data_IF_522974777017
#
_entry.id   IF_522974777017
#
_cell.length_a   1.000
_cell.length_b   1.000
_cell.length_c   1.000
_cell.angle_alpha   90.00
_cell.angle_beta   90.00
_cell.angle_gamma   90.00
#
_symmetry.space_group_name_H-M   'P 1'
#
loop_
_entity.id
_entity.type
_entity.pdbx_description
1 polymer ?
#
# COMPACT_ATOMS: atom_id res chain seq x y z
N UNK A 1 -8.68 -3.10 -2.95
CA UNK A 1 -7.26 -2.02 -3.63
C UNK A 1 -7.74 -0.86 -4.46
N UNK A 2 -7.15 0.27 -4.46
CA UNK A 2 -7.57 1.76 -5.20
C UNK A 2 -6.45 2.38 -5.50
N UNK A 3 -6.60 2.17 -6.69
CA UNK A 3 -5.39 3.18 -7.37
C UNK A 3 -6.48 4.26 -8.23
N UNK A 4 -5.03 5.60 -8.11
CA UNK A 4 -5.53 6.65 -8.27
C UNK A 4 -4.82 7.40 -9.66
N UNK A 5 -5.49 8.01 -10.59
CA UNK A 5 -4.85 8.14 -12.32
C UNK A 5 -3.41 9.30 -11.27
N UNK A 6 -3.70 9.96 -10.52
CA UNK A 6 -2.56 11.27 -9.48
C UNK A 6 -2.72 10.49 -8.13
N UNK A 7 -1.87 11.30 -7.11
CA UNK A 7 -1.43 11.42 -5.89
C UNK A 7 -2.72 12.82 -5.35
N UNK A 8 -3.59 11.77 -4.72
CA UNK A 8 -4.86 12.70 -3.86
C UNK A 8 -4.43 12.50 -2.57
N UNK A 9 -5.63 13.46 -1.71
CA UNK A 9 -5.13 13.83 -0.45
C UNK A 9 -5.81 12.81 0.54
N UNK A 10 -5.46 12.14 1.33
CA UNK A 10 -5.67 10.75 1.77
C UNK A 10 -5.36 10.93 3.54
N UNK A 11 -6.66 10.68 4.11
CA UNK A 11 -6.55 10.96 5.87
C UNK A 11 -6.87 9.72 6.15
N UNK A 12 -6.42 9.06 7.60
CA UNK A 12 -6.74 7.44 8.60
C UNK A 12 -7.22 7.90 9.66
N UNK A 13 -8.31 7.00 10.09
CA UNK A 13 -8.35 6.64 11.58
C UNK A 13 -8.56 4.99 12.01
N UNK A 14 -7.68 5.03 13.04
CA UNK A 14 -7.32 3.87 13.50
C UNK A 14 -8.69 4.02 15.03
N UNK A 15 -9.08 2.67 14.46
CA UNK A 15 -9.99 2.48 15.73
C UNK A 15 -9.69 0.93 16.71
N UNK A 16 -9.36 0.23 16.44
CA UNK A 16 -8.66 -0.99 16.47
C UNK A 16 -7.30 -1.01 17.37
N UNK A 17 -7.29 -1.48 18.74
CA UNK A 17 -5.88 -1.67 19.01
C UNK A 17 -4.83 -2.48 18.48
N UNK A 18 -5.33 -3.88 17.64
CA UNK A 18 -4.00 -4.22 17.52
C UNK A 18 -3.93 -3.89 15.56
N UNK A 19 -4.13 -3.09 15.45
CA UNK A 19 -3.63 -2.37 14.08
C UNK A 19 -2.56 -2.73 12.74
N UNK A 20 -2.82 -3.64 12.01
CA UNK A 20 -1.63 -3.93 11.10
C UNK A 20 -1.94 -3.13 10.14
N UNK A 21 -0.55 -1.78 9.62
CA UNK A 21 -0.84 -0.81 8.86
C UNK A 21 0.25 -0.46 7.76
N UNK A 22 0.64 0.21 7.07
CA UNK A 22 1.43 0.77 6.21
C UNK A 22 1.62 1.80 5.64
N UNK A 23 2.77 2.42 6.31
CA UNK A 23 2.76 4.47 5.43
C UNK A 23 1.69 5.11 6.31
N UNK A 24 0.99 4.87 7.42
CA UNK A 24 -0.37 5.46 7.91
C UNK A 24 0.08 6.26 8.82
N UNK A 25 1.07 7.21 9.67
CA UNK A 25 2.03 7.88 10.36
C UNK A 25 2.18 9.00 9.42
N UNK A 26 2.70 9.11 7.88
CA UNK A 26 2.62 9.83 7.25
C UNK A 26 1.41 11.07 7.08
N UNK A 27 0.61 10.39 6.84
CA UNK A 27 -0.74 11.06 7.01
C UNK A 27 -1.70 11.86 8.05
N UNK A 28 -0.38 11.52 8.84
CA UNK A 28 -1.16 12.95 9.99
C UNK A 28 -1.07 13.85 9.66
N UNK A 29 -1.86 14.95 10.32
CA UNK A 29 -1.67 16.29 9.89
C UNK A 29 -0.48 16.78 9.94
N UNK A 30 0.54 16.52 10.80
CA UNK A 30 1.62 17.26 11.27
C UNK A 30 2.75 16.82 10.19
N UNK A 31 2.35 16.02 9.29
CA UNK A 31 3.64 15.24 8.19
C UNK A 31 2.95 16.33 7.15
N UNK A 32 4.26 15.50 6.11
CA UNK A 32 4.53 16.57 5.03
C UNK A 32 4.11 15.50 3.65
N UNK A 33 3.64 14.08 3.74
CA UNK A 33 3.05 13.28 2.94
C UNK A 33 1.87 12.66 2.34
N UNK A 34 1.25 13.79 3.13
CA UNK A 34 -0.62 13.67 2.86
C UNK A 34 -1.35 12.85 1.90
N UNK A 35 -0.64 12.90 0.38
CA UNK A 35 -0.87 11.89 -1.06
C UNK A 35 -1.14 10.97 -1.19
N UNK A 36 -1.83 10.35 -1.62
CA UNK A 36 -1.27 8.62 -2.23
C UNK A 36 -1.57 8.65 -3.34
N UNK A 37 -0.91 7.48 -3.99
CA UNK A 37 -1.27 7.01 -5.34
C UNK A 37 -2.33 5.34 -5.34
N UNK A 38 -1.66 4.95 -3.71
CA UNK A 38 -3.18 3.82 -3.76
C UNK A 38 -3.30 3.59 -2.28
N UNK A 39 -4.37 3.01 -2.27
CA UNK A 39 -4.80 2.07 -1.00
C UNK A 39 -4.98 1.13 -0.80
N UNK A 40 -3.69 0.08 -0.14
CA UNK A 40 -4.21 -1.71 -0.56
C UNK A 40 -4.92 -2.17 0.70
N UNK A 41 -5.46 -2.97 1.14
CA UNK A 41 -6.06 -4.04 1.80
C UNK A 41 -5.94 -5.17 1.76
N UNK A 42 -5.12 -5.91 2.44
CA UNK A 42 -4.79 -7.41 2.15
C UNK A 42 -5.46 -7.77 3.31
N UNK A 43 -5.18 -9.64 3.26
CA UNK A 43 -5.49 -10.34 4.24
C UNK A 43 -4.26 -10.50 4.80
N UNK A 44 -3.28 -11.62 5.47
CA UNK A 44 -2.29 -12.21 6.37
C UNK A 44 -1.63 -11.68 6.92
N UNK A 45 -2.62 -10.83 7.56
CA UNK A 45 -2.67 -10.23 9.37
C UNK A 45 -0.84 -9.31 8.75
N UNK A 46 0.25 -9.59 9.61
CA UNK A 46 1.38 -8.83 9.12
C UNK A 46 2.30 -9.34 8.01
N UNK A 47 1.64 -10.16 7.56
CA UNK A 47 2.40 -10.92 6.45
C UNK A 47 1.97 -10.09 5.28
N UNK A 48 0.77 -9.59 5.36
CA UNK A 48 0.14 -9.20 3.99
C UNK A 48 0.28 -7.74 3.82
N UNK A 49 1.45 -7.48 4.73
CA UNK A 49 1.67 -5.61 4.56
C UNK A 49 2.73 -5.34 3.28
N UNK A 50 3.21 -6.83 3.13
CA UNK A 50 4.63 -6.72 2.06
C UNK A 50 3.69 -7.08 0.42
N UNK A 51 2.28 -6.90 0.63
CA UNK A 51 1.68 -6.51 -0.58
C UNK A 51 2.02 -5.13 -0.82
N UNK A 52 2.37 -4.29 -0.26
CA UNK A 52 2.92 -2.50 -0.28
C UNK A 52 4.03 -2.69 -0.68
N UNK A 53 4.80 -3.98 -1.37
CA UNK A 53 6.27 -3.65 -1.86
C UNK A 53 5.56 -4.15 -3.80
N UNK A 54 4.99 -5.14 -3.63
CA UNK A 54 4.07 -5.20 -4.98
C UNK A 54 3.51 -4.17 -5.47
N UNK A 55 2.75 -3.62 -4.71
CA UNK A 55 1.87 -2.29 -5.16
C UNK A 55 2.91 -0.70 -6.07
N UNK A 56 3.91 -1.11 -5.14
CA UNK A 56 4.89 -0.12 -5.09
C UNK A 56 5.35 0.08 -6.76
N UNK A 57 6.26 -1.44 -6.55
CA UNK A 57 6.75 -1.45 -8.08
C UNK A 57 6.25 -1.66 -8.87
N UNK A 58 4.72 -2.29 -9.26
CA UNK A 58 3.73 -1.94 -10.61
C UNK A 58 3.21 -0.85 -10.77
N UNK A 59 3.07 -0.01 -9.53
CA UNK A 59 2.80 1.62 -9.89
C UNK A 59 4.30 2.03 -10.65
N UNK A 60 5.24 1.96 -10.04
CA UNK A 60 6.17 2.89 -10.43
C UNK A 60 6.37 2.24 -12.30
N UNK A 61 6.76 1.08 -12.17
CA UNK A 61 6.66 0.50 -13.50
C UNK A 61 5.15 1.12 -14.68
N UNK A 62 4.31 1.26 -14.19
CA UNK A 62 3.01 2.13 -14.65
C UNK A 62 3.54 3.37 -15.13
N UNK A 63 4.47 3.79 -14.54
CA UNK A 63 4.71 5.22 -14.82
C UNK A 63 3.96 6.30 -13.48
N UNK A 64 3.66 5.28 -13.03
CA UNK A 64 2.84 6.72 -11.59
C UNK A 64 4.15 7.03 -10.56
N UNK A 65 4.13 7.54 -9.39
CA UNK A 65 4.97 8.51 -8.83
C UNK A 65 5.60 9.86 -9.20
N UNK A 66 6.37 10.65 -8.71
CA UNK A 66 6.77 11.55 -8.62
C UNK A 66 8.01 11.74 -7.91
N UNK A 67 9.11 12.58 -8.56
CA UNK A 67 10.32 12.93 -8.70
C UNK A 67 10.61 13.32 -7.03
N UNK A 68 11.81 12.46 -6.10
CA UNK A 68 12.20 12.97 -5.11
C UNK A 68 13.24 14.22 -5.04
N UNK A 69 13.04 15.04 -4.35
CA UNK A 69 14.29 15.97 -4.39
C UNK A 69 14.81 16.37 -5.51
N UNK A 70 16.00 16.50 -5.93
CA UNK A 70 16.15 16.66 -6.86
C UNK A 70 16.93 15.52 -7.50
N UNK A 71 16.40 14.40 -7.08
CA UNK A 71 17.02 13.17 -8.08
C UNK A 71 16.20 12.77 -9.36
N UNK A 72 16.79 11.82 -9.75
CA UNK A 72 15.82 10.88 -10.87
C UNK A 72 14.97 9.63 -10.53
N UNK A 73 15.17 9.46 -9.10
CA UNK A 73 14.40 8.45 -8.33
C UNK A 73 12.87 9.11 -8.50
N UNK A 74 11.84 7.87 -8.78
CA UNK A 74 10.76 8.53 -8.59
C UNK A 74 10.23 7.55 -7.27
N UNK A 75 9.14 7.96 -6.61
CA UNK A 75 8.48 7.64 -5.21
C UNK A 75 7.69 7.41 -4.97
N UNK A 76 6.37 6.71 -5.11
CA UNK A 76 4.97 6.30 -5.26
C UNK A 76 4.53 6.08 -3.74
N UNK A 77 3.90 7.22 -2.74
CA UNK A 77 3.28 7.09 -1.72
C UNK A 77 1.96 6.18 -1.71
N UNK A 78 2.12 4.97 -0.75
CA UNK A 78 0.78 4.10 -0.31
C UNK A 78 0.34 4.08 0.69
N UNK A 79 -0.81 3.60 0.94
CA UNK A 79 -1.38 3.86 2.39
C UNK A 79 -1.59 2.46 2.77
N UNK A 80 -2.23 1.40 3.36
CA UNK A 80 -2.60 0.05 3.66
C UNK A 80 -2.97 -0.27 5.07
N UNK A 81 -3.72 -1.11 5.21
CA UNK A 81 -4.06 -1.82 6.36
C UNK A 81 -4.34 -3.71 5.73
N UNK A 82 -3.98 -4.47 6.63
CA UNK A 82 -3.72 -6.12 6.39
C UNK A 82 -4.98 -6.55 8.08
N UNK A 83 -5.98 -7.42 7.01
CA UNK A 83 -6.54 -8.14 8.21
C UNK A 83 -6.24 -9.70 8.57
N UNK A 84 -6.32 -10.15 9.79
CA UNK A 84 -6.45 -11.82 10.07
C UNK A 84 -6.92 -12.62 9.55
N UNK A 85 -6.72 -13.20 8.67
CA UNK A 85 -7.24 -14.52 8.26
C UNK A 85 -6.17 -15.91 7.85
N UNK A 86 -4.73 -15.66 8.12
CA UNK A 86 -4.07 -16.86 8.76
C UNK A 86 -4.66 -17.93 8.80
N UNK A 87 -3.97 -19.30 7.98
CA UNK A 87 -4.38 -20.72 7.89
C UNK A 87 -4.16 -21.57 8.97
N UNK A 88 -4.93 -21.85 10.02
CA UNK A 88 -4.72 -22.32 11.24
C UNK A 88 -3.96 -23.72 11.34
N UNK A 89 -3.91 -24.43 10.11
CA UNK A 89 -3.20 -25.51 9.75
C UNK A 89 -1.46 -25.15 9.73
N UNK A 90 -1.06 -23.81 9.44
CA UNK A 90 0.23 -23.86 8.93
C UNK A 90 0.61 -23.93 7.58
N UNK A 91 -0.31 -23.77 6.40
CA UNK A 91 -0.16 -24.17 5.39
C UNK A 91 0.13 -22.52 4.90
N UNK A 92 1.67 -23.56 3.38
CA UNK A 92 2.47 -22.30 3.01
C UNK A 92 1.31 -20.64 2.88
N UNK A 93 2.22 -19.71 3.17
CA UNK A 93 1.76 -17.86 3.13
C UNK A 93 1.92 -17.91 1.36
N UNK A 94 0.73 -17.10 0.77
CA UNK A 94 0.92 -16.75 -0.50
C UNK A 94 1.89 -15.57 -0.69
N UNK A 95 2.59 -15.30 -1.92
CA UNK A 95 3.73 -14.07 -2.30
C UNK A 95 2.60 -12.89 -1.83
N UNK A 96 2.86 -12.44 -1.09
CA UNK A 96 1.85 -11.30 -1.06
C UNK A 96 2.48 -9.82 -1.83
N UNK A 97 3.93 -9.66 -2.18
CA UNK A 97 4.12 -8.63 -2.57
C UNK A 97 3.57 -9.19 -4.56
N UNK A 98 3.89 -10.58 -5.11
CA UNK A 98 3.23 -10.88 -6.40
C UNK A 98 2.00 -10.50 -6.22
N UNK A 99 1.08 -10.92 -5.08
CA UNK A 99 -0.38 -10.34 -5.07
C UNK A 99 -0.85 -9.41 -5.07
N UNK A 100 0.13 -8.29 -4.70
CA UNK A 100 0.21 -6.56 -4.38
C UNK A 100 0.38 -6.02 -6.07
N UNK A 101 1.04 -6.50 -6.57
CA UNK A 101 1.26 -6.32 -8.28
C UNK A 101 0.09 -6.59 -9.27
N UNK A 102 -0.39 -7.77 -8.69
CA UNK A 102 -1.57 -8.35 -9.39
C UNK A 102 -2.68 -7.58 -9.25
N UNK A 103 -2.98 -7.21 -7.97
CA UNK A 103 -3.83 -6.43 -7.71
C UNK A 103 -4.14 -4.71 -8.51
N UNK A 104 -2.79 -4.16 -8.79
CA UNK A 104 -2.33 -3.32 -9.11
C UNK A 104 -2.73 -3.45 -10.56
N UNK A 105 -2.15 -4.54 -11.63
CA UNK A 105 -2.66 -4.67 -12.62
C UNK A 105 -4.43 -4.67 -13.10
N UNK A 106 -5.03 -5.54 -11.96
CA UNK A 106 -6.65 -5.76 -12.01
C UNK A 106 -7.30 -4.19 -11.46
N UNK A 107 -7.21 -3.12 -10.78
CA UNK A 107 -7.38 -2.52 -10.74
C UNK A 107 -7.75 -1.65 -12.18
N UNK A 108 -8.89 -0.97 -12.31
CA UNK A 108 -10.06 -0.89 -13.32
C UNK A 108 -10.02 0.88 -12.81
N UNK A 109 -9.48 2.12 -13.65
CA UNK A 109 -10.50 3.27 -13.10
C UNK A 109 -11.94 3.49 -12.28
#
# INVERSE_FOLDING_TARGET
>A
MACLDRAAPAVVSLRGGASATFDTGSLSLDATFGRRWAIFLAGGSLFGLDAARGVRTALLDAGAGAPVFASNRRIVPIAGAALYDLPPDGSELPDYAQLGADAVRSARP
#
